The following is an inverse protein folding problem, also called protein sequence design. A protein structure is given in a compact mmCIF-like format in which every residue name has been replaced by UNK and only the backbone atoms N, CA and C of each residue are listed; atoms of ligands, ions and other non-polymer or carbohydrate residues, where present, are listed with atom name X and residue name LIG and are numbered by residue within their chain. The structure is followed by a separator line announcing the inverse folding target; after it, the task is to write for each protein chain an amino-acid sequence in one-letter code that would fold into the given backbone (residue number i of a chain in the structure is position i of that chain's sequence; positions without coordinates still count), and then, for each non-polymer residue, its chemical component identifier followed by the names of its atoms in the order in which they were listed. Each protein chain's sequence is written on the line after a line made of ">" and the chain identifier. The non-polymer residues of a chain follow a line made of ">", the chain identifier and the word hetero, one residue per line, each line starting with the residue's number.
data_IF_224429194703
#
_entry.id   IF_224429194703
#
_cell.length_a   1.000
_cell.length_b   1.000
_cell.length_c   1.000
_cell.angle_alpha   90.00
_cell.angle_beta   90.00
_cell.angle_gamma   90.00
#
_symmetry.space_group_name_H-M   'P 1'
#
loop_
_entity.id
_entity.type
_entity.pdbx_description
1 polymer ?
#
# COMPACT_ATOMS: atom_id res chain seq x y z
N UNK A 1 0.48 -4.21 31.39
CA UNK A 1 0.35 -3.10 29.87
C UNK A 1 1.50 -3.27 28.64
N UNK A 2 0.84 -3.66 27.73
CA UNK A 2 0.88 -3.82 26.56
C UNK A 2 1.61 -2.52 26.30
N UNK A 3 3.23 -2.38 26.30
CA UNK A 3 3.03 -0.89 25.41
C UNK A 3 3.53 -1.34 23.80
N UNK A 4 2.72 -0.84 23.06
CA UNK A 4 2.35 -0.92 21.29
C UNK A 4 3.91 0.17 20.92
N UNK A 5 4.48 -1.15 20.13
CA UNK A 5 5.87 -0.20 19.30
C UNK A 5 4.88 0.43 18.26
N UNK A 6 5.61 2.03 18.32
CA UNK A 6 4.79 2.48 17.31
C UNK A 6 5.07 1.73 15.81
N UNK A 7 3.63 1.58 15.03
CA UNK A 7 3.64 0.85 13.75
C UNK A 7 4.46 1.75 12.73
N UNK A 8 5.31 0.96 12.55
CA UNK A 8 6.31 1.05 10.98
C UNK A 8 5.67 1.76 10.20
N UNK A 9 4.77 1.75 9.45
CA UNK A 9 3.76 2.34 8.61
C UNK A 9 3.61 3.34 8.75
N UNK A 10 2.94 4.23 10.03
CA UNK A 10 2.59 5.34 10.43
C UNK A 10 3.75 6.06 10.40
N UNK A 11 5.05 5.78 11.39
CA UNK A 11 6.00 6.36 11.36
C UNK A 11 6.82 6.91 10.07
N UNK A 12 6.81 6.10 9.24
CA UNK A 12 7.42 6.37 7.88
C UNK A 12 6.58 6.93 6.98
N UNK A 13 5.31 7.27 7.30
CA UNK A 13 4.65 7.78 6.40
C UNK A 13 4.79 9.46 7.16
N UNK A 14 4.79 9.20 8.47
CA UNK A 14 4.80 10.71 9.32
C UNK A 14 6.33 11.24 8.80
N UNK A 15 7.11 11.04 8.24
CA UNK A 15 8.65 11.23 8.16
C UNK A 15 8.65 11.95 6.86
N UNK A 16 7.64 11.45 5.55
CA UNK A 16 7.42 10.93 3.97
C UNK A 16 6.30 13.08 4.39
N UNK A 17 5.56 12.91 5.01
CA UNK A 17 4.86 14.36 5.29
C UNK A 17 5.44 15.40 6.01
N UNK A 18 6.19 14.97 6.64
CA UNK A 18 7.49 16.26 7.34
C UNK A 18 8.31 16.43 5.69
N UNK A 19 9.14 15.67 5.27
CA UNK A 19 9.59 16.25 4.21
C UNK A 19 9.30 16.69 2.94
N UNK A 20 7.94 16.00 2.68
CA UNK A 20 7.33 16.66 1.19
C UNK A 20 6.10 17.14 1.54
N UNK A 21 5.47 18.66 1.82
CA UNK A 21 4.33 19.21 1.87
C UNK A 21 3.16 19.02 0.88
N UNK A 22 2.25 19.44 1.16
CA UNK A 22 0.70 19.07 0.77
C UNK A 22 1.29 19.51 -0.86
N UNK A 23 1.96 20.49 -1.12
CA UNK A 23 1.98 21.34 -2.20
C UNK A 23 2.88 20.33 -3.40
N UNK A 24 3.77 19.56 -2.84
CA UNK A 24 4.77 19.13 -3.45
C UNK A 24 4.25 17.38 -3.91
N UNK A 25 3.17 16.97 -2.95
CA UNK A 25 2.48 15.75 -3.50
C UNK A 25 1.65 15.66 -4.79
N UNK A 26 2.00 14.63 -5.37
CA UNK A 26 1.05 14.60 -6.70
C UNK A 26 -0.04 12.99 -6.69
N UNK A 27 0.25 12.53 -5.67
CA UNK A 27 -0.82 11.02 -5.69
C UNK A 27 -1.24 10.97 -3.99
N UNK A 28 -1.87 9.78 -4.02
CA UNK A 28 -2.63 9.19 -2.72
C UNK A 28 -0.77 8.70 -2.22
N UNK A 29 -0.65 8.32 -0.90
CA UNK A 29 0.32 7.06 -0.25
C UNK A 29 0.33 6.25 -0.62
N UNK A 30 1.16 5.38 -0.57
CA UNK A 30 0.96 3.98 -0.87
C UNK A 30 2.17 3.15 -0.14
N UNK A 31 1.67 1.51 -0.12
CA UNK A 31 2.37 0.83 1.13
C UNK A 31 2.97 -0.74 0.04
N UNK A 32 3.82 -0.86 -0.17
CA UNK A 32 4.69 -2.08 -0.76
C UNK A 32 4.72 -3.31 0.44
N UNK A 33 4.17 -4.27 0.32
CA UNK A 33 4.13 -5.49 1.42
C UNK A 33 4.78 -6.60 0.32
N UNK A 34 5.91 -7.33 0.96
CA UNK A 34 6.26 -8.80 0.61
C UNK A 34 5.20 -9.39 1.18
N UNK A 35 5.01 -10.61 0.42
CA UNK A 35 4.17 -11.91 0.42
C UNK A 35 4.64 -12.48 1.79
N UNK A 36 5.43 -12.71 2.44
CA UNK A 36 6.27 -13.09 3.36
C UNK A 36 5.69 -12.20 4.55
N UNK A 37 5.39 -10.98 4.77
CA UNK A 37 4.67 -10.33 5.82
C UNK A 37 3.21 -11.50 6.11
N UNK A 38 2.52 -11.81 5.09
CA UNK A 38 1.70 -12.72 5.32
C UNK A 38 1.45 -13.78 5.68
N UNK A 39 2.85 -14.73 5.38
CA UNK A 39 2.61 -16.06 5.57
C UNK A 39 4.04 -16.14 6.74
N UNK A 40 4.87 -15.51 7.33
CA UNK A 40 6.10 -15.76 8.14
C UNK A 40 5.98 -14.83 9.22
N UNK A 41 5.25 -13.61 9.06
CA UNK A 41 5.29 -12.67 9.93
C UNK A 41 6.36 -11.71 10.05
N UNK A 42 7.15 -11.56 9.04
CA UNK A 42 8.10 -10.22 8.69
C UNK A 42 8.63 -10.29 7.29
N UNK A 43 8.97 -9.70 6.89
CA UNK A 43 9.18 -9.60 5.39
C UNK A 43 9.68 -7.62 4.94
N UNK A 44 9.68 -7.42 4.03
CA UNK A 44 10.60 -5.94 3.22
C UNK A 44 8.70 -5.26 3.27
N UNK A 45 8.83 -4.33 3.73
CA UNK A 45 7.90 -3.11 3.63
C UNK A 45 8.27 -2.14 2.96
N UNK A 46 7.84 -1.57 1.84
CA UNK A 46 7.88 0.04 1.51
C UNK A 46 7.17 0.84 1.36
N UNK A 47 6.85 1.87 2.10
CA UNK A 47 5.87 3.12 2.40
C UNK A 47 6.91 4.03 1.03
N UNK A 48 5.61 5.02 0.35
CA UNK A 48 5.71 5.75 -0.30
C UNK A 48 4.90 6.66 -0.72
N UNK A 49 5.41 7.94 -0.89
CA UNK A 49 4.54 9.17 -1.85
C UNK A 49 4.61 9.46 -2.86
N UNK A 50 4.29 9.73 -3.62
CA UNK A 50 4.39 10.27 -5.07
C UNK A 50 4.79 11.66 -4.83
N UNK A 51 5.43 11.94 -5.16
CA UNK A 51 5.80 14.10 -5.39
C UNK A 51 6.15 14.35 -6.73
N UNK A 52 6.67 15.72 -6.80
CA UNK A 52 6.87 15.92 -7.66
C UNK A 52 8.09 16.09 -8.34
N UNK A 53 8.87 16.78 -7.10
CA UNK A 53 10.41 16.74 -6.97
C UNK A 53 10.87 15.89 -6.18
N UNK A 54 11.45 14.33 -6.38
CA UNK A 54 12.14 13.63 -5.74
C UNK A 54 13.21 13.85 -4.86
N UNK A 55 13.50 13.95 -3.96
CA UNK A 55 14.80 14.25 -3.40
C UNK A 55 15.35 13.12 -2.27
N UNK A 56 16.49 12.54 -1.79
CA UNK A 56 16.79 12.14 -0.82
C UNK A 56 16.63 13.02 0.37
N UNK A 57 16.14 12.37 1.81
CA UNK A 57 16.03 13.33 2.83
C UNK A 57 16.20 12.70 4.11
N UNK A 58 17.08 12.33 4.84
CA UNK A 58 16.96 11.33 6.05
C UNK A 58 17.21 9.80 5.28
N UNK A 59 16.51 8.98 5.87
CA UNK A 59 16.22 7.59 5.47
C UNK A 59 15.05 7.25 4.45
N UNK A 60 14.82 9.02 3.45
CA UNK A 60 13.86 8.69 2.52
C UNK A 60 15.03 8.50 1.71
N UNK A 61 14.07 7.60 0.81
CA UNK A 61 15.40 7.52 -0.75
C UNK A 61 13.92 7.74 -2.11
N UNK A 62 14.67 8.03 -2.99
CA UNK A 62 14.40 8.49 -4.06
C UNK A 62 14.25 7.20 -5.24
N UNK A 63 12.67 6.34 -5.05
CA UNK A 63 13.03 5.39 -6.11
C UNK A 63 12.00 5.92 -7.05
N UNK A 64 12.35 5.13 -8.23
CA UNK A 64 11.10 4.25 -9.39
C UNK A 64 10.49 2.81 -9.42
N UNK A 65 9.26 3.32 -8.84
CA UNK A 65 8.78 2.20 -8.65
C UNK A 65 8.39 1.32 -9.86
N UNK A 66 8.74 0.17 -10.02
CA UNK A 66 8.52 -0.51 -11.57
C UNK A 66 7.17 -0.68 -12.18
N UNK A 67 6.48 -0.66 -13.25
CA UNK A 67 5.73 -1.00 -13.55
C UNK A 67 4.57 -2.39 -13.43
N UNK A 68 3.76 -2.12 -12.82
CA UNK A 68 3.18 -3.57 -12.19
C UNK A 68 1.78 -3.61 -13.00
N UNK A 69 1.02 -4.69 -13.41
CA UNK A 69 0.03 -5.13 -13.89
C UNK A 69 -0.87 -5.80 -12.61
N UNK A 70 -1.81 -5.50 -11.62
CA UNK A 70 -2.56 -5.85 -10.61
C UNK A 70 -3.75 -5.90 -10.55
N UNK A 71 -4.56 -7.04 -10.34
CA UNK A 71 -5.82 -7.19 -10.15
C UNK A 71 -5.88 -6.20 -8.43
N UNK A 72 -7.06 -5.36 -9.15
CA UNK A 72 -7.10 -4.02 -7.56
C UNK A 72 -8.70 -4.66 -6.78
N UNK A 73 -8.85 -4.45 -5.86
CA UNK A 73 -10.39 -3.79 -5.26
C UNK A 73 -10.01 -2.70 -4.14
N UNK A 74 -11.48 -2.12 -3.88
CA UNK A 74 -10.90 -0.81 -2.76
C UNK A 74 -12.12 -1.66 -1.40
N UNK A 75 -10.78 -1.48 -0.62
CA UNK A 75 -11.37 -1.63 1.01
C UNK A 75 -12.59 -0.55 1.23
N UNK A 76 -13.57 -0.71 1.69
CA UNK A 76 -14.26 -0.17 2.04
C UNK A 76 -14.06 0.38 3.96
N UNK A 77 -14.26 1.34 4.46
CA UNK A 77 -13.86 1.31 6.10
C UNK A 77 -12.40 1.50 6.76
N UNK A 78 -12.47 1.24 7.73
CA UNK A 78 -11.09 0.93 9.06
C UNK A 78 -10.49 -0.29 8.12
N UNK A 79 -9.19 -0.51 9.26
CA UNK A 79 -8.33 -1.40 8.21
C UNK A 79 -8.54 -2.49 9.16
N UNK A 80 -9.37 -2.82 10.35
CA UNK A 80 -9.83 -3.55 11.10
C UNK A 80 -9.87 -5.29 10.47
N UNK A 81 -10.88 -5.07 9.03
CA UNK A 81 -11.56 -5.92 8.00
C UNK A 81 -10.94 -6.08 7.17
N UNK A 82 -9.95 -5.48 6.62
CA UNK A 82 -8.79 -4.91 5.41
C UNK A 82 -8.82 -6.40 4.83
N UNK A 83 -8.71 -7.83 6.10
CA UNK A 83 -8.08 -9.20 5.98
C UNK A 83 -9.51 -9.66 5.01
N UNK A 84 -10.49 -9.10 4.95
CA UNK A 84 -11.95 -9.69 4.00
C UNK A 84 -11.34 -9.13 2.65
N UNK A 85 -11.35 -8.26 2.46
CA UNK A 85 -11.30 -7.80 1.49
C UNK A 85 -9.89 -8.48 0.34
N UNK A 86 -8.69 -8.29 1.23
CA UNK A 86 -7.47 -9.35 0.93
C UNK A 86 -8.00 -10.69 0.53
N UNK A 87 -8.75 -11.54 1.37
CA UNK A 87 -9.25 -12.42 0.74
C UNK A 87 -10.28 -12.98 -0.09
N UNK A 88 -10.77 -11.70 -0.23
CA UNK A 88 -11.89 -11.81 -1.74
C UNK A 88 -11.14 -11.41 -2.95
N UNK A 89 -9.94 -10.59 -2.95
CA UNK A 89 -9.40 -10.74 -4.45
C UNK A 89 -8.51 -11.97 -4.34
N UNK A 90 -7.74 -12.21 -3.37
CA UNK A 90 -7.07 -13.93 -3.47
C UNK A 90 -7.91 -14.95 -3.95
N UNK A 91 -8.98 -15.04 -3.52
CA UNK A 91 -10.13 -15.97 -4.48
C UNK A 91 -9.94 -15.33 -5.67
N UNK A 92 -10.63 -14.02 -6.30
CA UNK A 92 -10.32 -14.19 -7.37
C UNK A 92 -9.40 -14.31 -7.95
N UNK A 93 -8.31 -14.15 -7.91
CA UNK A 93 -7.04 -14.37 -8.30
C UNK A 93 -6.79 -15.43 -8.95
N UNK A 94 -7.08 -16.40 -7.54
CA UNK A 94 -6.39 -17.75 -7.92
C UNK A 94 -7.69 -18.43 -8.91
N UNK A 95 -8.72 -18.08 -8.66
CA UNK A 95 -9.73 -18.93 -9.77
C UNK A 95 -9.46 -18.48 -11.10
N UNK A 96 -8.90 -17.21 -11.60
CA UNK A 96 -8.47 -16.83 -12.64
C UNK A 96 -6.72 -17.27 -13.10
N UNK A 97 -6.32 -18.06 -11.95
CA UNK A 97 -5.28 -18.35 -12.42
C UNK A 97 -4.04 -17.32 -12.59
N UNK A 98 -4.01 -16.05 -12.41
CA UNK A 98 -3.36 -14.82 -12.98
C UNK A 98 -2.11 -14.54 -11.83
N UNK A 99 -2.37 -15.26 -10.54
CA UNK A 99 -1.16 -14.54 -9.97
C UNK A 99 0.22 -14.78 -10.32
N UNK A 100 1.00 -13.71 -10.05
CA UNK A 100 2.55 -14.24 -10.06
C UNK A 100 3.25 -13.25 -8.42
N UNK A 101 4.38 -14.00 -8.05
CA UNK A 101 5.07 -13.62 -7.20
C UNK A 101 5.11 -12.23 -7.09
N UNK A 102 5.42 -11.52 -6.10
CA UNK A 102 5.62 -9.79 -5.50
C UNK A 102 5.09 -9.26 -4.86
N UNK A 103 5.34 -8.21 -4.95
CA UNK A 103 4.79 -7.39 -2.88
C UNK A 103 2.91 -7.62 -4.06
N UNK A 104 2.40 -7.29 -2.73
CA UNK A 104 1.15 -6.74 -2.99
C UNK A 104 1.40 -5.16 -2.58
N UNK A 105 0.12 -3.99 -2.87
CA UNK A 105 0.05 -2.67 -3.18
C UNK A 105 -0.94 -2.60 -2.77
N UNK A 106 -0.58 -1.44 -1.65
CA UNK A 106 -1.94 -0.45 -0.87
C UNK A 106 -1.60 0.74 -1.76
N UNK A 107 -2.75 1.45 -1.95
CA UNK A 107 -2.84 2.71 -1.94
C UNK A 107 -3.94 3.28 -1.19
N UNK A 108 -3.19 4.52 -0.21
CA UNK A 108 -4.35 4.77 0.66
C UNK A 108 -5.39 6.10 -0.03
N UNK A 109 -6.19 5.80 -0.28
CA UNK A 109 -6.42 6.68 -1.36
C UNK A 109 -7.70 7.66 -0.48
N UNK A 110 -8.14 7.40 0.58
CA UNK A 110 -8.81 8.38 2.40
C UNK A 110 -8.24 7.51 3.33
N UNK A 111 -8.19 8.11 4.59
CA UNK A 111 -7.61 7.46 5.76
C UNK A 111 -7.28 8.60 6.89
N UNK A 112 -6.91 8.19 8.04
CA UNK A 112 -7.09 8.99 9.47
C UNK A 112 -6.28 10.35 8.62
N UNK A 113 -5.67 10.02 7.67
CA UNK A 113 -5.00 11.80 7.91
C UNK A 113 -5.77 12.87 6.73
N UNK A 114 -6.40 12.34 5.98
CA UNK A 114 -7.50 13.22 5.29
C UNK A 114 -9.09 12.98 5.97
N UNK A 115 -9.09 11.97 6.91
CA UNK A 115 -10.74 11.99 7.19
C UNK A 115 -10.73 11.60 8.76
N UNK A 116 -11.34 12.03 9.71
CA UNK A 116 -11.52 11.50 10.94
C UNK A 116 -12.51 10.33 11.20
N UNK A 117 -13.66 10.50 10.08
CA UNK A 117 -14.79 9.05 9.82
C UNK A 117 -13.92 8.03 9.32
N UNK A 118 -13.72 7.33 10.31
CA UNK A 118 -13.49 5.92 9.62
C UNK A 118 -13.90 5.32 8.67
N UNK A 119 -15.19 5.51 8.18
CA UNK A 119 -16.58 4.80 7.29
C UNK A 119 -16.00 5.65 6.01
N UNK A 120 -14.96 6.40 5.71
CA UNK A 120 -15.16 7.34 5.28
C UNK A 120 -13.85 6.58 4.28
N UNK A 121 -12.79 6.11 4.74
CA UNK A 121 -11.24 5.49 4.39
C UNK A 121 -11.99 4.72 3.44
N UNK A 122 -10.37 4.22 2.13
CA UNK A 122 -10.59 3.61 1.05
C UNK A 122 -9.19 3.61 0.63
N UNK A 123 -8.93 2.30 0.99
CA UNK A 123 -7.59 1.49 0.58
C UNK A 123 -7.99 0.61 -0.88
N UNK A 124 -7.38 1.35 -1.91
CA UNK A 124 -6.75 0.22 -3.09
C UNK A 124 -5.83 -0.91 -2.78
N UNK A 125 -6.17 -1.98 -2.87
CA UNK A 125 -5.29 -3.19 -2.83
C UNK A 125 -5.11 -3.67 -4.42
N UNK A 126 -3.41 -4.26 -4.33
CA UNK A 126 -3.52 -4.59 -5.71
C UNK A 126 -2.47 -6.03 -5.88
N UNK A 127 -2.93 -6.50 -6.44
CA UNK A 127 -2.35 -8.21 -6.47
C UNK A 127 -1.78 -8.13 -7.84
N UNK A 128 -0.24 -8.42 -7.73
CA UNK A 128 0.34 -8.94 -8.89
C UNK A 128 -0.04 -9.59 -9.50
N UNK A 129 -0.42 -9.55 -10.90
CA UNK A 129 -0.79 -10.77 -12.17
C UNK A 129 -0.24 -10.30 -13.22
N UNK A 130 -0.01 -11.12 -14.22
CA UNK A 130 0.30 -11.43 -15.56
C UNK A 130 -0.74 -11.10 -16.21
N UNK A 131 -0.66 -10.23 -17.46
CA UNK A 131 -1.47 -9.94 -18.03
C UNK A 131 -1.90 -10.82 -19.50
N UNK A 132 -2.88 -11.69 -19.69
CA UNK A 132 -2.76 -12.09 -21.00
C UNK A 132 -2.83 -10.82 -22.22
N UNK A 133 -1.67 -10.14 -22.91
CA UNK A 133 -2.49 -9.68 -23.85
C UNK A 133 -2.86 -10.65 -25.27
N UNK A 134 -4.24 -9.96 -25.98
CA UNK A 134 -4.89 -10.89 -26.92
C UNK A 134 -3.59 -10.16 -27.90
N UNK A 135 -2.54 -11.65 -28.41
CA UNK A 135 -1.79 -11.69 -29.52
C UNK A 135 -2.73 -11.11 -31.02
#
# INVERSE_FOLDING_TARGET
>A
MRQEAPCPTRQAMDELDVAFPQAERTGPPGGRYATELFTDGVGALTVFRPVRSPRDHGRIEVVDLPAADLAVTVHAGPHDDIDVSYGRLGDWVVSHALGIDGPVHETYLAGPRDNGDARRWRTEIGWPVFRLTPG
#
